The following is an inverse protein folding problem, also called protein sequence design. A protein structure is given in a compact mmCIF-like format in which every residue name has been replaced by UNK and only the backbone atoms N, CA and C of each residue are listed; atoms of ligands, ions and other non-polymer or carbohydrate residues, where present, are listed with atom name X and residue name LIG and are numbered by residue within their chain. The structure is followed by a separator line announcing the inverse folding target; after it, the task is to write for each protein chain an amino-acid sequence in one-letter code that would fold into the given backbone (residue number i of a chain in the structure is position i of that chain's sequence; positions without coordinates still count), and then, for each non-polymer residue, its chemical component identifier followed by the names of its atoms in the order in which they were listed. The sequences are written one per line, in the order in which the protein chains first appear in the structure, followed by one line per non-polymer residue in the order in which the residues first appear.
data_IF_332579271652
#
_entry.id   IF_332579271652
#
_cell.length_a   1.000
_cell.length_b   1.000
_cell.length_c   1.000
_cell.angle_alpha   90.00
_cell.angle_beta   90.00
_cell.angle_gamma   90.00
#
_symmetry.space_group_name_H-M   'P 1'
#
loop_
_entity.id
_entity.type
_entity.pdbx_description
1 polymer ?
#
# COMPACT_ATOMS: atom_id res chain seq x y z
N UNK A 1 0.23 -40.44 -17.69
CA UNK A 1 -0.89 -39.41 -17.70
C UNK A 1 -1.21 -38.56 -18.38
N UNK A 2 -2.69 -38.64 -18.31
CA UNK A 2 -3.46 -37.99 -19.67
C UNK A 2 -3.14 -36.57 -19.37
N UNK A 3 -2.70 -35.36 -19.32
CA UNK A 3 -2.43 -34.22 -19.55
C UNK A 3 -3.77 -33.78 -20.57
N UNK A 4 -4.89 -33.42 -19.90
CA UNK A 4 -6.16 -32.26 -20.41
C UNK A 4 -5.60 -30.80 -19.98
N UNK A 5 -6.26 -29.54 -21.29
CA UNK A 5 -6.50 -28.35 -21.11
C UNK A 5 -7.40 -28.21 -20.51
N UNK A 6 -7.59 -27.91 -19.51
CA UNK A 6 -8.83 -26.96 -19.00
C UNK A 6 -8.99 -25.65 -18.38
N UNK A 7 -9.82 -24.85 -18.97
CA UNK A 7 -10.04 -23.60 -18.96
C UNK A 7 -11.17 -23.36 -18.06
N UNK A 8 -10.41 -22.42 -16.91
CA UNK A 8 -10.96 -21.79 -16.02
C UNK A 8 -11.37 -20.52 -15.76
N UNK A 9 -12.45 -20.31 -15.20
CA UNK A 9 -12.89 -19.24 -14.99
C UNK A 9 -12.32 -17.66 -14.01
N UNK A 10 -11.61 -18.71 -12.81
CA UNK A 10 -10.85 -17.79 -11.71
C UNK A 10 -10.13 -19.09 -11.28
N UNK A 11 -8.90 -18.97 -10.96
CA UNK A 11 -7.84 -19.57 -10.29
C UNK A 11 -7.15 -19.09 -9.20
N UNK A 12 -7.05 -19.49 -8.03
CA UNK A 12 -6.64 -19.21 -6.62
C UNK A 12 -5.67 -20.14 -6.02
N UNK A 13 -4.61 -20.01 -5.31
CA UNK A 13 -3.80 -20.83 -4.52
C UNK A 13 -3.40 -20.23 -3.66
N UNK A 14 -3.68 -20.23 -2.10
CA UNK A 14 -3.07 -19.42 -0.79
C UNK A 14 -4.38 -20.18 0.10
N UNK A 15 -4.41 -19.60 1.33
CA UNK A 15 -4.96 -19.76 2.33
C UNK A 15 -6.07 -18.66 2.03
N UNK A 16 -7.63 -19.17 2.14
CA UNK A 16 -8.85 -18.16 2.30
C UNK A 16 -9.08 -17.79 3.94
N UNK A 17 -9.36 -17.12 4.21
CA UNK A 17 -9.96 -16.63 5.56
C UNK A 17 -11.46 -16.08 5.41
N UNK A 18 -12.33 -16.72 6.15
CA UNK A 18 -13.81 -16.52 5.56
C UNK A 18 -14.14 -15.12 7.12
N UNK A 19 -13.78 -15.93 8.42
CA UNK A 19 -13.73 -14.68 9.37
C UNK A 19 -12.47 -14.70 10.10
N UNK A 20 -12.76 -14.11 11.27
CA UNK A 20 -11.59 -13.92 12.14
C UNK A 20 -11.14 -15.00 13.37
N UNK A 21 -12.43 -16.32 12.99
CA UNK A 21 -12.46 -17.58 14.23
C UNK A 21 -11.88 -18.82 12.89
N UNK A 22 -11.33 -18.20 11.70
CA UNK A 22 -11.11 -19.41 10.78
C UNK A 22 -9.75 -19.70 10.73
N UNK A 23 -9.35 -21.00 10.65
CA UNK A 23 -7.87 -21.25 10.72
C UNK A 23 -6.88 -21.08 9.48
N UNK A 24 -7.96 -20.85 8.52
CA UNK A 24 -8.31 -20.66 7.04
C UNK A 24 -7.65 -21.65 6.54
N UNK A 25 -8.78 -21.89 5.30
CA UNK A 25 -8.47 -23.32 4.43
C UNK A 25 -7.42 -23.03 3.48
N UNK A 26 -6.79 -23.92 3.46
CA UNK A 26 -5.74 -24.49 2.22
C UNK A 26 -6.01 -25.05 1.01
N UNK A 27 -6.27 -24.25 0.24
CA UNK A 27 -6.95 -24.58 -1.29
C UNK A 27 -5.44 -24.86 -2.30
N UNK A 28 -5.40 -26.49 -2.45
CA UNK A 28 -4.56 -26.52 -3.48
C UNK A 28 -5.12 -26.56 -5.25
N UNK A 29 -5.03 -25.47 -5.73
CA UNK A 29 -5.14 -25.08 -6.68
C UNK A 29 -7.05 -25.54 -6.87
N UNK A 30 -8.19 -24.82 -5.84
CA UNK A 30 -9.39 -25.64 -5.57
C UNK A 30 -9.89 -24.09 -7.02
N UNK A 31 -10.80 -25.06 -8.08
CA UNK A 31 -11.63 -24.54 -8.72
C UNK A 31 -12.82 -23.43 -7.64
N UNK A 32 -12.62 -22.38 -7.41
CA UNK A 32 -14.20 -21.89 -6.75
C UNK A 32 -15.00 -22.12 -8.01
N UNK A 33 -16.10 -22.69 -7.02
CA UNK A 33 -17.53 -23.01 -7.76
C UNK A 33 -17.90 -21.66 -7.82
N UNK A 34 -17.82 -20.67 -6.46
CA UNK A 34 -18.27 -19.22 -6.28
C UNK A 34 -17.15 -18.44 -7.28
N UNK A 35 -17.90 -17.95 -8.47
CA UNK A 35 -17.08 -16.40 -8.93
C UNK A 35 -16.47 -15.30 -8.20
N UNK A 36 -15.19 -15.54 -7.72
CA UNK A 36 -14.88 -14.30 -7.07
C UNK A 36 -15.14 -13.09 -7.57
N UNK A 37 -15.68 -12.33 -6.91
CA UNK A 37 -16.25 -11.16 -7.14
C UNK A 37 -14.87 -10.07 -8.01
N UNK A 38 -15.21 -9.61 -8.89
CA UNK A 38 -14.19 -9.05 -9.85
C UNK A 38 -13.74 -7.87 -8.89
N UNK A 39 -12.19 -7.72 -8.93
CA UNK A 39 -11.29 -7.27 -8.02
C UNK A 39 -12.14 -5.90 -8.84
N UNK A 40 -12.36 -4.71 -7.94
CA UNK A 40 -12.73 -3.15 -7.83
C UNK A 40 -11.75 -2.57 -8.86
N UNK A 41 -10.45 -3.27 -9.16
CA UNK A 41 -9.13 -2.72 -9.67
C UNK A 41 -9.38 -2.79 -11.12
N UNK A 42 -10.59 -3.59 -11.22
CA UNK A 42 -10.56 -4.50 -12.69
C UNK A 42 -11.80 -3.46 -13.53
N UNK A 43 -10.98 -2.80 -14.35
CA UNK A 43 -11.85 -1.88 -15.38
C UNK A 43 -12.75 -2.76 -16.25
N UNK A 44 -14.18 -2.66 -16.10
CA UNK A 44 -15.18 -3.08 -16.82
C UNK A 44 -14.91 -2.23 -18.01
N UNK A 45 -14.37 -3.14 -19.00
CA UNK A 45 -14.76 -2.37 -20.70
C UNK A 45 -16.02 -2.08 -20.69
N UNK A 46 -16.67 -1.27 -21.08
CA UNK A 46 -17.95 -0.50 -21.40
C UNK A 46 -17.73 -1.42 -23.48
N UNK A 47 -16.68 -1.52 -23.68
CA UNK A 47 -16.26 -1.46 -25.19
C UNK A 47 -16.25 -3.08 -25.52
N UNK A 48 -16.99 -3.86 -24.83
CA UNK A 48 -16.92 -5.25 -25.77
C UNK A 48 -15.29 -6.15 -25.56
N UNK A 49 -14.50 -5.47 -24.97
CA UNK A 49 -12.77 -6.10 -25.23
C UNK A 49 -12.78 -7.02 -23.84
N UNK A 50 -11.87 -7.60 -23.50
CA UNK A 50 -11.28 -8.39 -22.63
C UNK A 50 -11.23 -7.15 -21.54
N UNK A 51 -11.52 -7.85 -20.33
CA UNK A 51 -11.26 -7.05 -18.57
C UNK A 51 -9.82 -6.47 -19.03
N UNK A 52 -9.67 -5.08 -18.71
CA UNK A 52 -8.55 -4.75 -18.55
C UNK A 52 -8.35 -4.02 -16.96
N UNK A 53 -7.22 -4.40 -16.61
CA UNK A 53 -6.95 -3.99 -15.17
C UNK A 53 -6.78 -2.65 -15.24
N UNK A 54 -6.87 -1.81 -14.01
CA UNK A 54 -7.12 -0.67 -14.05
C UNK A 54 -5.38 0.04 -13.63
N UNK A 55 -4.99 0.63 -14.95
CA UNK A 55 -4.00 1.06 -14.78
C UNK A 55 -4.46 3.11 -14.95
N UNK A 56 -3.20 3.61 -13.90
CA UNK A 56 -3.23 4.78 -13.90
C UNK A 56 -2.01 5.53 -13.57
N UNK A 57 -1.33 6.60 -14.59
CA UNK A 57 0.07 7.12 -14.89
C UNK A 57 0.29 7.52 -13.42
N UNK A 58 1.47 7.19 -13.12
CA UNK A 58 1.98 8.01 -11.60
C UNK A 58 2.01 9.48 -11.84
N UNK A 59 1.43 10.36 -11.03
CA UNK A 59 1.90 11.49 -11.00
C UNK A 59 2.90 12.23 -11.56
N UNK A 60 3.42 13.41 -12.09
CA UNK A 60 4.43 13.97 -12.48
C UNK A 60 4.54 15.45 -11.37
N UNK A 61 3.27 15.61 -10.82
CA UNK A 61 3.50 16.63 -10.26
C UNK A 61 4.38 17.82 -10.80
N UNK A 62 4.60 18.02 -12.32
CA UNK A 62 4.91 19.13 -12.73
C UNK A 62 4.66 20.41 -12.38
N UNK A 63 3.54 20.56 -12.05
CA UNK A 63 2.82 21.98 -11.82
C UNK A 63 3.20 22.33 -10.47
N UNK A 64 4.31 21.60 -9.99
CA UNK A 64 4.33 22.29 -7.91
C UNK A 64 6.02 22.56 -8.21
N UNK A 65 6.31 23.44 -7.57
CA UNK A 65 7.51 24.56 -7.54
C UNK A 65 8.27 23.86 -6.22
N UNK A 66 9.27 24.39 -6.28
CA UNK A 66 10.15 23.88 -4.50
C UNK A 66 9.63 24.63 -3.65
N UNK A 67 9.28 25.55 -3.57
CA UNK A 67 8.32 26.29 -2.18
C UNK A 67 7.42 25.45 -1.73
N UNK A 68 6.63 24.65 -2.49
CA UNK A 68 5.36 23.82 -2.34
C UNK A 68 5.88 22.51 -1.54
N UNK A 69 7.02 22.02 -1.38
CA UNK A 69 7.41 20.79 -1.79
C UNK A 69 7.90 20.87 -0.18
N UNK A 70 7.52 20.02 0.42
CA UNK A 70 7.84 19.55 1.91
C UNK A 70 8.80 18.33 1.97
N UNK A 71 9.75 18.34 2.33
CA UNK A 71 10.95 17.50 2.95
C UNK A 71 10.82 16.66 3.82
N UNK A 72 10.28 15.24 4.32
CA UNK A 72 10.24 14.54 5.59
C UNK A 72 11.42 14.82 6.57
N UNK A 73 12.42 14.86 6.00
CA UNK A 73 13.87 15.30 6.30
C UNK A 73 14.15 16.65 7.54
N UNK A 74 13.05 17.39 6.39
CA UNK A 74 13.20 18.66 7.58
C UNK A 74 12.15 18.70 8.81
N UNK A 75 11.59 17.67 9.06
CA UNK A 75 10.63 17.31 10.47
C UNK A 75 11.23 16.62 11.43
N UNK A 76 12.80 16.68 10.90
CA UNK A 76 13.37 15.44 11.46
C UNK A 76 13.12 13.99 11.55
N UNK A 77 12.93 13.03 10.65
CA UNK A 77 12.63 12.02 9.88
C UNK A 77 14.02 11.68 9.65
N UNK A 78 14.75 10.48 9.91
CA UNK A 78 16.01 9.75 9.67
C UNK A 78 15.49 8.54 8.51
N UNK A 79 16.61 8.55 7.86
CA UNK A 79 16.50 7.72 6.15
C UNK A 79 17.61 6.79 6.33
N UNK A 80 18.66 7.04 7.35
CA UNK A 80 19.61 6.10 7.30
C UNK A 80 19.47 4.63 8.40
N UNK A 81 18.25 4.12 8.25
CA UNK A 81 17.98 3.50 8.95
C UNK A 81 18.08 3.26 10.85
N UNK A 82 17.89 4.51 11.50
CA UNK A 82 18.33 4.58 12.88
C UNK A 82 16.77 5.75 13.35
N UNK A 83 16.97 5.84 14.51
CA UNK A 83 15.85 6.56 15.48
C UNK A 83 14.39 5.89 14.82
N UNK A 84 13.64 6.45 15.40
CA UNK A 84 12.21 6.64 15.18
C UNK A 84 11.51 7.68 14.57
N UNK A 85 11.11 7.54 13.28
CA UNK A 85 10.25 8.53 12.21
C UNK A 85 9.14 9.18 12.13
N UNK A 86 8.50 7.94 13.52
CA UNK A 86 6.75 8.06 13.34
C UNK A 86 6.07 9.80 13.14
N UNK A 87 6.49 9.98 14.42
CA UNK A 87 6.14 11.57 14.49
C UNK A 87 6.66 12.69 13.69
N UNK A 88 7.73 12.55 13.05
CA UNK A 88 8.29 13.77 12.12
C UNK A 88 8.08 13.70 10.87
N UNK A 89 7.37 12.26 10.41
CA UNK A 89 6.55 11.65 9.27
C UNK A 89 5.06 12.33 9.33
N UNK A 90 4.69 11.65 10.47
CA UNK A 90 2.84 12.24 10.65
C UNK A 90 2.70 13.76 10.80
N UNK A 91 4.07 14.31 11.57
CA UNK A 91 4.07 16.17 10.96
C UNK A 91 3.75 16.71 9.38
N UNK A 92 5.02 16.04 9.33
CA UNK A 92 5.08 16.79 7.88
C UNK A 92 3.62 16.36 7.11
N UNK A 93 2.99 15.05 7.06
CA UNK A 93 2.26 14.70 5.96
C UNK A 93 0.92 15.49 6.86
N UNK A 94 0.42 15.97 7.77
CA UNK A 94 -0.26 16.86 8.24
C UNK A 94 -0.19 17.98 8.00
N UNK A 95 0.57 18.52 7.61
CA UNK A 95 1.23 19.74 7.27
C UNK A 95 0.93 20.15 5.99
N UNK A 96 1.40 18.84 4.83
CA UNK A 96 1.36 18.64 3.74
C UNK A 96 0.14 19.24 3.33
N UNK A 97 -0.96 17.73 3.81
CA UNK A 97 -2.24 18.55 3.84
C UNK A 97 -2.74 19.37 4.15
N UNK A 98 -2.89 20.19 4.90
CA UNK A 98 -3.27 21.27 5.38
C UNK A 98 -3.27 22.87 4.37
N UNK A 99 -1.55 22.53 4.01
CA UNK A 99 -1.20 23.30 3.04
C UNK A 99 -1.28 23.03 1.67
N UNK A 100 -2.42 21.87 1.22
CA UNK A 100 -1.98 21.43 -0.08
C UNK A 100 -0.68 21.36 -0.96
N UNK A 101 0.68 21.23 0.26
CA UNK A 101 1.98 20.88 -0.71
C UNK A 101 2.33 19.71 -0.75
N UNK A 102 3.26 19.18 -1.86
CA UNK A 102 4.11 18.28 -1.87
C UNK A 102 4.55 17.54 -0.75
N UNK A 103 4.63 16.13 -0.16
CA UNK A 103 5.54 15.66 1.23
C UNK A 103 6.36 14.81 0.20
N UNK A 104 8.17 14.80 0.53
CA UNK A 104 8.77 14.22 -0.66
C UNK A 104 9.64 13.65 0.67
N UNK A 105 9.87 11.81 0.50
CA UNK A 105 10.43 11.11 1.11
C UNK A 105 11.89 10.67 0.20
N UNK A 106 13.03 11.30 0.52
CA UNK A 106 13.83 10.89 -0.13
C UNK A 106 14.47 9.94 0.16
N UNK A 107 15.38 8.61 -0.61
CA UNK A 107 15.90 7.35 -0.66
C UNK A 107 16.25 7.06 0.92
N UNK A 108 16.20 5.87 1.18
CA UNK A 108 16.64 5.29 2.68
C UNK A 108 15.35 4.81 3.15
N UNK A 109 15.61 4.10 4.54
CA UNK A 109 15.31 3.31 5.63
C UNK A 109 14.46 4.36 6.15
N UNK A 110 13.12 3.96 6.48
CA UNK A 110 12.45 5.05 7.84
C UNK A 110 11.86 3.72 8.87
N UNK A 111 12.67 4.10 10.15
CA UNK A 111 11.97 3.10 10.78
C UNK A 111 10.60 3.64 11.98
N UNK A 112 9.73 3.18 11.67
CA UNK A 112 9.02 4.08 12.43
C UNK A 112 7.84 3.01 13.61
N UNK A 113 7.58 3.29 14.77
CA UNK A 113 7.12 2.44 16.03
C UNK A 113 5.85 2.75 16.10
N UNK A 114 4.65 3.03 15.31
CA UNK A 114 3.53 3.46 15.05
C UNK A 114 3.21 3.65 13.84
N UNK A 115 1.60 3.90 13.75
CA UNK A 115 1.19 4.19 12.62
C UNK A 115 1.44 5.49 12.00
N UNK A 116 1.99 5.44 10.46
CA UNK A 116 1.42 6.64 9.94
C UNK A 116 0.25 6.90 9.27
N UNK A 117 -0.05 7.84 9.76
CA UNK A 117 -1.54 8.58 9.50
C UNK A 117 -1.43 9.42 7.73
N UNK A 118 -1.92 9.16 7.08
CA UNK A 118 -1.89 9.51 5.42
C UNK A 118 -3.10 10.72 5.41
N UNK A 119 -3.68 11.93 5.73
CA UNK A 119 -4.36 12.58 5.67
C UNK A 119 -5.07 12.34 4.36
N UNK A 120 -6.40 12.07 3.78
CA UNK A 120 -7.03 12.43 2.88
C UNK A 120 -6.75 13.41 1.49
N UNK A 121 -6.44 13.49 0.76
CA UNK A 121 -6.10 14.27 -0.37
C UNK A 121 -4.25 14.98 -0.02
N UNK A 122 -3.83 14.13 0.62
CA UNK A 122 -2.17 14.15 0.63
C UNK A 122 -1.20 13.51 -0.52
N UNK A 123 -0.64 14.99 -0.97
CA UNK A 123 0.17 14.53 -2.05
C UNK A 123 1.43 14.09 -1.50
N UNK A 124 1.72 12.63 -2.03
CA UNK A 124 3.39 12.51 -1.45
C UNK A 124 3.87 11.42 -2.58
N UNK A 125 5.31 11.81 -2.91
CA UNK A 125 6.33 10.87 -3.45
C UNK A 125 7.25 10.41 -2.91
N UNK A 126 7.93 9.11 -3.05
CA UNK A 126 9.28 8.88 -2.75
C UNK A 126 10.16 8.82 -3.92
N UNK A 127 11.51 9.21 -3.54
CA UNK A 127 12.68 9.40 -4.37
C UNK A 127 13.45 8.39 -4.25
N UNK A 128 13.90 7.16 -5.20
CA UNK A 128 14.45 6.17 -5.48
C UNK A 128 14.22 5.36 -4.55
N UNK A 129 13.18 4.70 -4.22
CA UNK A 129 12.60 4.13 -3.40
C UNK A 129 12.65 4.00 -1.84
N UNK A 130 12.15 5.19 -1.31
CA UNK A 130 12.07 4.94 0.03
C UNK A 130 11.61 4.04 0.73
N UNK A 131 11.76 3.41 1.92
CA UNK A 131 11.35 2.15 2.39
C UNK A 131 10.95 2.75 3.64
N UNK A 132 9.32 2.22 4.20
CA UNK A 132 9.04 2.58 5.46
C UNK A 132 8.82 1.00 6.15
N UNK A 133 9.98 0.94 7.14
CA UNK A 133 10.22 -0.51 8.03
C UNK A 133 9.24 -0.12 9.54
N UNK A 134 8.52 -0.96 9.92
CA UNK A 134 7.86 -1.11 11.24
C UNK A 134 8.88 -1.83 12.12
N UNK A 135 9.08 -1.22 13.51
CA UNK A 135 9.82 -1.97 14.12
C UNK A 135 9.27 -1.88 15.94
N UNK A 136 9.45 -2.50 17.10
CA UNK A 136 8.89 -2.55 17.83
C UNK A 136 7.95 -3.32 18.12
N UNK A 137 7.28 -3.52 19.16
CA UNK A 137 6.24 -4.57 19.56
C UNK A 137 4.90 -4.34 19.43
N UNK A 138 4.79 -3.16 19.22
CA UNK A 138 3.26 -2.81 18.85
C UNK A 138 2.46 -3.40 17.15
N UNK A 139 3.77 -3.68 16.59
CA UNK A 139 3.39 -4.61 15.12
C UNK A 139 3.50 -5.79 14.98
N UNK A 140 3.86 -6.62 15.90
CA UNK A 140 4.22 -7.99 16.59
C UNK A 140 2.95 -8.76 16.97
N UNK A 141 2.03 -8.39 17.76
CA UNK A 141 1.06 -8.55 18.17
C UNK A 141 0.04 -9.49 16.98
N UNK A 142 -0.07 -10.64 17.09
CA UNK A 142 -0.77 -11.20 15.57
C UNK A 142 -2.41 -10.55 16.09
N UNK A 143 -2.93 -11.30 17.48
CA UNK A 143 -4.18 -10.88 17.73
C UNK A 143 -4.71 -9.68 17.81
N UNK A 144 -3.51 -8.56 17.84
CA UNK A 144 -4.44 -7.55 17.89
C UNK A 144 -3.27 -6.36 16.41
N UNK A 145 -3.62 -6.71 15.15
CA UNK A 145 -2.86 -6.60 13.90
C UNK A 145 -2.89 -5.24 14.01
N UNK A 146 -1.76 -4.19 14.03
CA UNK A 146 -1.63 -2.78 13.56
C UNK A 146 -1.40 -2.59 12.64
N UNK A 147 -1.78 -1.53 11.26
CA UNK A 147 -1.61 -1.11 10.08
C UNK A 147 -0.02 -0.39 10.15
N UNK A 148 1.09 -0.83 9.55
CA UNK A 148 1.69 0.22 9.32
C UNK A 148 1.50 1.87 8.78
N UNK A 149 1.10 1.70 7.71
CA UNK A 149 0.14 3.15 6.90
C UNK A 149 -1.38 2.94 7.20
N UNK A 150 -1.87 4.30 7.09
CA UNK A 150 -3.64 4.55 6.96
C UNK A 150 -3.92 5.63 6.49
#
# INVERSE_FOLDING_TARGET
MAGGTRTVATWAMGRAYIDEKSDGIQGLGALSPTPLKPSPLRANSKLGGEPVFYSRSKPQYSDIGAADVINVLKYGANNANSGDSTDAINRALQDGAKQNKLVVFPSGIYLVSNTIEVPVGTRLVGILWPQIMAVGDRFKDPKKPQVVVR
#
